data_IF_725991225044
#
_entry.id   IF_725991225044
#
_cell.length_a   1.000
_cell.length_b   1.000
_cell.length_c   1.000
_cell.angle_alpha   90.00
_cell.angle_beta   90.00
_cell.angle_gamma   90.00
#
_symmetry.space_group_name_H-M   'P 1'
#
loop_
_entity.id
_entity.type
_entity.pdbx_description
1 polymer ?
#
# COMPACT_ATOMS: atom_id res chain seq x y z
N UNK A 1 -5.67 -6.17 -5.28
CA UNK A 1 -5.52 -5.49 -6.12
C UNK A 1 -5.45 -6.31 -7.44
N UNK A 2 -6.34 -5.97 -8.77
CA UNK A 2 -5.74 -6.20 -9.87
C UNK A 2 -4.97 -4.86 -10.99
N UNK A 3 -5.16 -3.47 -10.77
CA UNK A 3 -4.50 -2.64 -11.09
C UNK A 3 -3.62 -1.86 -9.70
N UNK A 4 -2.45 -1.22 -10.67
CA UNK A 4 -2.00 -0.28 -9.39
C UNK A 4 -1.08 0.65 -10.58
N UNK A 5 -1.06 1.80 -9.91
CA UNK A 5 0.16 2.86 -10.48
C UNK A 5 0.77 4.09 -9.07
N UNK A 6 1.88 4.00 -9.74
CA UNK A 6 2.88 4.61 -8.33
C UNK A 6 3.45 6.19 -8.95
N UNK A 7 3.44 7.12 -8.10
CA UNK A 7 4.53 8.22 -8.21
C UNK A 7 5.23 8.84 -7.07
N UNK A 8 6.12 9.52 -6.99
CA UNK A 8 6.82 9.93 -6.06
C UNK A 8 7.77 11.22 -6.50
N UNK A 9 7.91 11.61 -5.42
CA UNK A 9 9.39 12.61 -5.22
C UNK A 9 10.38 11.41 -5.92
N UNK A 10 11.63 12.39 -6.40
CA UNK A 10 12.96 11.63 -6.30
C UNK A 10 12.94 10.10 -5.57
N UNK A 11 12.96 8.96 -6.63
CA UNK A 11 13.15 8.18 -6.11
C UNK A 11 14.61 7.25 -6.93
N UNK A 12 15.92 7.33 -5.65
CA UNK A 12 17.03 6.94 -5.29
C UNK A 12 16.87 5.30 -5.45
N UNK A 13 17.59 4.52 -6.42
CA UNK A 13 18.26 2.98 -6.87
C UNK A 13 17.96 2.19 -5.10
N UNK A 14 18.55 2.66 -4.31
CA UNK A 14 18.67 2.33 -2.77
C UNK A 14 17.73 2.86 -1.57
N UNK A 15 17.03 3.73 -1.92
CA UNK A 15 15.82 4.34 -1.21
C UNK A 15 14.76 4.68 -1.27
N UNK A 16 13.87 4.45 -0.46
CA UNK A 16 12.47 4.94 -0.83
C UNK A 16 12.45 6.86 -0.82
N UNK A 17 11.36 7.03 -1.69
CA UNK A 17 11.22 8.67 -1.58
C UNK A 17 10.81 9.14 -0.46
N UNK A 18 11.14 10.51 -0.53
CA UNK A 18 9.97 11.05 0.35
C UNK A 18 8.63 11.45 0.61
N UNK A 19 8.12 11.46 -0.75
CA UNK A 19 6.95 11.42 -0.64
C UNK A 19 6.56 10.51 -2.03
N UNK A 20 5.59 9.93 -1.68
CA UNK A 20 4.65 9.42 -2.89
C UNK A 20 2.86 9.24 -2.65
N UNK A 21 2.57 9.31 -3.69
CA UNK A 21 1.18 8.40 -3.92
C UNK A 21 0.69 7.49 -5.07
N UNK A 22 0.09 6.82 -4.41
CA UNK A 22 -0.12 4.81 -5.29
C UNK A 22 -1.39 5.16 -5.12
N UNK A 23 -2.15 4.52 -6.41
CA UNK A 23 -3.23 4.30 -6.36
C UNK A 23 -3.36 2.71 -6.84
N UNK A 24 -4.00 1.92 -5.83
CA UNK A 24 -4.62 0.67 -5.85
C UNK A 24 -6.15 0.40 -6.77
N UNK A 25 -6.55 -0.48 -6.98
CA UNK A 25 -7.76 -0.74 -7.95
C UNK A 25 -8.16 -2.30 -7.72
N UNK A 26 -9.45 -2.27 -6.74
CA UNK A 26 -9.76 -3.22 -6.37
C UNK A 26 -11.21 -4.30 -6.93
N UNK A 27 -11.08 -5.09 -7.76
CA UNK A 27 -11.90 -5.49 -8.99
C UNK A 27 -13.84 -5.39 -7.85
N UNK A 28 -14.89 -5.12 -8.55
CA UNK A 28 -16.12 -5.17 -8.02
C UNK A 28 -15.97 -6.47 -7.01
N UNK A 29 -17.14 -6.54 -6.08
CA UNK A 29 -17.51 -7.93 -5.21
C UNK A 29 -18.86 -7.77 -5.16
N UNK A 30 -19.49 -9.14 -6.24
CA UNK A 30 -21.07 -9.09 -6.22
C UNK A 30 -21.89 -9.97 -5.22
N UNK A 31 -21.19 -11.13 -4.40
CA UNK A 31 -21.65 -11.86 -3.98
C UNK A 31 -21.37 -11.87 -2.21
N UNK A 32 -21.23 -10.28 -1.51
CA UNK A 32 -20.75 -10.16 -0.28
C UNK A 32 -22.22 -9.04 0.47
N UNK A 33 -23.15 -10.55 0.83
CA UNK A 33 -24.49 -9.46 1.62
C UNK A 33 -23.84 -8.09 2.62
N UNK A 34 -24.58 -7.52 2.34
CA UNK A 34 -24.24 -5.79 2.83
C UNK A 34 -23.04 -5.03 2.68
N UNK A 35 -22.16 -5.63 1.66
CA UNK A 35 -20.86 -5.26 1.61
C UNK A 35 -20.51 -5.29 0.03
N UNK A 36 -21.81 -5.56 -1.03
CA UNK A 36 -21.38 -5.26 -2.35
C UNK A 36 -20.86 -4.49 -2.94
N UNK A 37 -19.75 -3.72 -3.07
CA UNK A 37 -18.88 -2.78 -3.10
C UNK A 37 -18.65 -3.12 -5.08
N UNK A 38 -19.31 -1.98 -5.79
CA UNK A 38 -18.42 -1.48 -6.99
C UNK A 38 -16.66 -1.94 -7.02
N UNK A 39 -16.09 -1.73 -8.12
CA UNK A 39 -14.61 -1.26 -8.13
C UNK A 39 -14.14 -0.17 -7.23
N UNK A 40 -12.92 -0.16 -6.43
CA UNK A 40 -13.05 0.58 -5.59
C UNK A 40 -11.59 0.43 -5.47
N UNK A 41 -11.47 2.40 -5.76
CA UNK A 41 -10.17 2.60 -5.76
C UNK A 41 -9.65 3.18 -4.20
N UNK A 42 -8.35 2.76 -4.20
CA UNK A 42 -7.58 2.88 -2.99
C UNK A 42 -6.25 4.37 -3.35
N UNK A 43 -6.60 5.24 -2.36
CA UNK A 43 -5.45 5.91 -2.65
C UNK A 43 -4.66 6.16 -1.61
N UNK A 44 -3.01 6.01 -1.60
CA UNK A 44 -2.28 6.07 -0.25
C UNK A 44 -1.76 7.53 -1.05
N UNK A 45 -1.21 8.27 0.27
CA UNK A 45 -0.51 9.28 -0.28
C UNK A 45 0.29 9.84 1.28
N UNK A 46 1.84 10.25 1.09
CA UNK A 46 2.81 10.38 2.24
C UNK A 46 3.80 11.35 2.05
N UNK A 47 4.58 11.54 3.05
CA UNK A 47 5.38 12.48 2.85
C UNK A 47 5.19 13.94 2.47
N UNK A 48 4.12 14.35 3.25
CA UNK A 48 3.30 15.79 3.33
C UNK A 48 2.55 15.49 2.03
N UNK A 49 2.34 14.61 0.76
CA UNK A 49 0.71 14.58 0.34
C UNK A 49 -0.24 14.45 0.42
N UNK A 50 -1.16 15.43 -0.02
CA UNK A 50 -2.52 15.28 0.58
C UNK A 50 -3.46 14.97 -0.60
N UNK A 51 -4.89 14.28 -0.24
CA UNK A 51 -5.75 14.59 -1.22
C UNK A 51 -6.32 15.44 -1.37
N UNK A 52 -7.26 15.83 -2.38
CA UNK A 52 -8.35 16.45 -2.44
C UNK A 52 -9.04 16.85 -1.40
N UNK A 53 -9.33 18.00 -0.98
CA UNK A 53 -10.20 18.49 0.46
C UNK A 53 -11.68 17.57 -0.34
N UNK A 54 -12.59 17.45 0.90
CA UNK A 54 -13.70 16.44 0.66
C UNK A 54 -14.34 18.09 0.66
N UNK A 55 -15.47 18.14 -0.18
CA UNK A 55 -16.46 19.00 -0.34
C UNK A 55 -17.59 18.79 1.08
N UNK A 56 -17.34 20.02 1.79
CA UNK A 56 -18.06 20.13 2.98
C UNK A 56 -17.75 19.95 3.95
N UNK A 57 -16.21 19.32 3.90
CA UNK A 57 -14.94 19.30 5.24
C UNK A 57 -15.19 20.94 5.91
N UNK A 58 -14.89 21.01 6.67
CA UNK A 58 -15.46 21.88 8.02
C UNK A 58 -14.01 23.06 7.79
N UNK A 59 -14.67 24.17 7.47
CA UNK A 59 -13.15 25.23 7.03
C UNK A 59 -12.31 24.88 8.49
N UNK A 60 -11.79 25.89 8.52
CA UNK A 60 -10.47 25.88 9.08
C UNK A 60 -9.70 24.04 10.35
N UNK A 61 -10.16 23.10 9.72
CA UNK A 61 -10.16 21.71 10.64
C UNK A 61 -8.68 20.83 9.81
N UNK A 62 -8.24 20.81 10.11
CA UNK A 62 -6.84 20.02 9.34
C UNK A 62 -7.11 18.52 9.27
N UNK A 63 -7.00 18.83 7.43
CA UNK A 63 -7.01 16.99 6.95
C UNK A 63 -6.41 16.16 7.89
N UNK A 64 -5.25 16.64 8.30
CA UNK A 64 -4.57 15.23 8.85
C UNK A 64 -4.61 15.57 10.61
N UNK A 65 -4.62 14.76 11.20
CA UNK A 65 -4.90 14.88 12.78
C UNK A 65 -3.22 14.27 12.95
N UNK A 66 -2.94 15.10 14.07
CA UNK A 66 -1.56 14.65 15.42
C UNK A 66 -1.70 13.27 15.66
N UNK A 67 -0.66 12.55 14.86
CA UNK A 67 -0.27 11.25 15.08
C UNK A 67 -0.23 9.76 14.12
N UNK A 68 -0.42 10.72 12.98
CA UNK A 68 -0.41 9.54 11.99
C UNK A 68 -1.24 8.66 10.74
N UNK A 69 -2.60 9.77 10.51
CA UNK A 69 -3.09 9.49 9.40
C UNK A 69 -4.29 10.05 9.40
N UNK A 70 -5.02 9.78 8.38
CA UNK A 70 -6.05 10.08 8.33
C UNK A 70 -6.94 9.10 6.95
N UNK A 71 -7.94 7.94 7.29
CA UNK A 71 -8.41 7.77 6.32
C UNK A 71 -10.20 8.01 5.99
N UNK A 72 -10.44 8.41 4.64
CA UNK A 72 -11.71 9.31 3.96
C UNK A 72 -12.03 7.62 2.89
N UNK A 73 -13.49 7.49 3.44
CA UNK A 73 -14.16 6.93 3.05
C UNK A 73 -15.09 7.39 2.03
N UNK A 74 -15.18 7.77 0.41
CA UNK A 74 -15.92 8.26 -0.66
C UNK A 74 -17.40 7.19 -0.43
N UNK A 75 -18.54 7.08 0.14
CA UNK A 75 -19.95 6.53 -0.48
C UNK A 75 -20.11 7.05 -1.51
N UNK A 76 -21.29 6.28 -2.01
CA UNK A 76 -22.37 6.96 -2.82
C UNK A 76 -23.57 7.86 -2.12
N UNK A 77 -23.53 7.29 -0.34
CA UNK A 77 -24.96 8.51 -0.05
C UNK A 77 -23.69 10.17 1.15
N UNK A 78 -22.43 9.10 1.88
CA UNK A 78 -22.01 10.05 2.64
C UNK A 78 -20.44 9.57 2.48
N UNK A 79 -19.76 10.94 3.13
CA UNK A 79 -18.10 10.69 3.66
C UNK A 79 -17.77 10.16 5.01
N UNK A 80 -17.26 8.75 5.21
CA UNK A 80 -16.97 8.67 6.29
C UNK A 80 -15.09 8.91 6.24
N UNK A 81 -14.94 9.57 7.70
CA UNK A 81 -13.79 9.99 8.09
C UNK A 81 -13.72 9.29 9.11
N UNK A 82 -11.83 8.89 9.34
CA UNK A 82 -11.59 8.08 10.52
C UNK A 82 -10.26 8.65 10.76
N UNK A 83 -9.84 8.38 12.06
CA UNK A 83 -8.11 8.52 12.00
C UNK A 83 -7.48 7.26 12.01
N UNK A 84 -6.60 7.65 11.98
CA UNK A 84 -5.56 6.19 12.70
C UNK A 84 -5.79 4.91 13.43
N UNK A 85 -6.04 3.45 12.63
CA UNK A 85 -6.73 2.54 12.98
C UNK A 85 -8.14 2.68 13.26
N UNK A 86 -8.85 3.42 12.54
CA UNK A 86 -10.39 4.10 12.74
C UNK A 86 -10.64 4.15 13.68
N UNK A 87 -9.65 5.44 14.41
CA UNK A 87 -10.09 5.50 15.55
C UNK A 87 -11.14 7.11 15.39
N UNK A 88 -11.89 7.34 16.31
CA UNK A 88 -13.07 8.58 16.01
C UNK A 88 -13.98 8.65 14.82
N UNK A 89 -14.53 7.79 14.21
CA UNK A 89 -15.21 7.61 13.00
C UNK A 89 -16.33 8.81 12.99
N UNK A 90 -16.26 9.23 12.02
CA UNK A 90 -17.42 10.49 12.20
C UNK A 90 -18.02 10.60 10.22
N UNK A 91 -19.09 10.80 10.05
CA UNK A 91 -19.69 11.16 8.94
C UNK A 91 -19.36 12.63 8.42
N UNK A 92 -19.22 12.96 7.33
CA UNK A 92 -19.04 14.52 7.10
C UNK A 92 -20.61 15.06 6.80
N UNK A 93 -21.80 14.14 6.52
CA UNK A 93 -22.76 14.92 7.30
C UNK A 93 -23.27 15.27 8.23
N UNK A 94 -22.52 15.03 9.48
CA UNK A 94 -22.70 14.95 11.10
C UNK A 94 -23.88 13.95 11.21
N UNK A 95 -24.77 12.90 10.15
CA UNK A 95 -25.46 11.84 10.90
C UNK A 95 -24.86 11.02 11.54
N UNK A 96 -25.07 10.71 12.65
CA UNK A 96 -24.93 10.11 13.55
C UNK A 96 -25.39 8.00 13.07
N UNK A 97 -24.78 7.32 12.63
CA UNK A 97 -25.25 6.10 12.61
C UNK A 97 -25.62 5.05 13.55
N UNK A 98 -26.63 4.52 13.85
CA UNK A 98 -27.22 3.33 14.70
C UNK A 98 -26.70 1.97 13.98
N UNK A 99 -25.36 2.27 14.06
CA UNK A 99 -24.81 0.90 13.83
C UNK A 99 -24.40 -0.24 14.79
N UNK A 100 -24.56 -1.57 14.77
CA UNK A 100 -23.93 -2.20 15.75
C UNK A 100 -22.61 -2.22 16.40
N UNK A 101 -21.87 -2.26 17.27
CA UNK A 101 -20.48 -2.37 17.16
C UNK A 101 -19.71 -3.61 17.15
N UNK A 102 -19.58 -4.00 15.68
CA UNK A 102 -18.85 -5.28 15.17
C UNK A 102 -17.49 -5.02 15.37
N UNK A 103 -17.08 -5.88 16.25
CA UNK A 103 -15.58 -5.32 16.38
C UNK A 103 -14.58 -6.89 16.45
N UNK A 104 -13.86 -6.94 15.48
CA UNK A 104 -12.98 -8.28 15.89
C UNK A 104 -11.95 -7.44 16.47
N UNK A 105 -11.80 -7.57 18.02
CA UNK A 105 -11.11 -7.45 18.88
C UNK A 105 -9.80 -8.45 19.35
N UNK A 106 -8.99 -8.35 19.58
CA UNK A 106 -8.02 -9.24 20.49
C UNK A 106 -8.16 -9.12 21.69
N UNK A 107 -8.77 -10.29 22.38
CA UNK A 107 -9.35 -9.66 23.49
C UNK A 107 -8.35 -8.93 24.98
N UNK A 108 -9.09 -8.66 25.43
CA UNK A 108 -8.47 -7.01 26.41
C UNK A 108 -7.96 -8.05 27.63
N UNK A 109 -7.92 -9.35 27.65
CA UNK A 109 -7.11 -10.06 28.55
C UNK A 109 -5.45 -10.95 28.13
N UNK A 110 -5.18 -9.76 26.83
CA UNK A 110 -3.90 -10.27 26.35
C UNK A 110 -3.47 -9.35 26.12
N UNK A 111 -2.21 -8.92 27.07
CA UNK A 111 -1.01 -8.03 27.00
C UNK A 111 0.03 -8.49 25.98
N UNK A 112 -0.11 -7.44 25.40
CA UNK A 112 0.99 -7.93 24.02
C UNK A 112 0.07 -7.47 22.43
N UNK A 113 -1.10 -7.42 22.47
CA UNK A 113 -2.29 -7.25 21.44
C UNK A 113 -1.79 -8.74 20.12
N UNK A 114 -1.48 -8.20 19.26
CA UNK A 114 -1.77 -8.92 17.97
C UNK A 114 -0.28 -9.82 18.56
N UNK A 115 0.48 -9.83 19.07
CA UNK A 115 1.77 -10.52 18.88
C UNK A 115 1.09 -11.72 19.85
N UNK A 116 0.71 -11.17 20.67
CA UNK A 116 0.59 -12.53 21.73
C UNK A 116 -0.91 -13.38 21.54
N UNK A 117 -1.05 -12.39 20.71
CA UNK A 117 -2.66 -13.39 20.16
C UNK A 117 -1.84 -14.57 19.09
N UNK A 118 -1.01 -13.98 18.35
CA UNK A 118 0.11 -15.05 17.84
C UNK A 118 0.59 -16.08 18.51
N UNK A 119 1.45 -15.98 19.29
CA UNK A 119 2.07 -16.70 20.59
C UNK A 119 0.95 -17.19 20.88
N UNK A 120 -0.16 -17.04 21.44
CA UNK A 120 -1.34 -18.44 22.14
C UNK A 120 -1.40 -19.09 20.84
N UNK A 121 -2.09 -18.97 19.67
CA UNK A 121 -2.18 -19.89 18.74
C UNK A 121 -1.36 -20.46 18.42
N UNK A 122 0.39 -20.06 18.56
CA UNK A 122 1.26 -20.87 18.18
C UNK A 122 0.84 -22.36 19.46
N UNK A 123 0.77 -22.02 20.49
CA UNK A 123 0.98 -22.98 22.11
C UNK A 123 -0.11 -23.75 21.83
N UNK A 124 -1.46 -23.41 21.29
CA UNK A 124 -2.45 -24.42 21.03
C UNK A 124 -2.45 -26.11 19.94
N UNK A 125 -3.14 -26.68 20.56
CA UNK A 125 -2.85 -27.87 19.74
C UNK A 125 -3.91 -27.58 18.47
N UNK A 126 -3.20 -27.84 17.14
CA UNK A 126 -3.59 -27.69 15.83
C UNK A 126 -5.68 -28.38 15.95
N UNK A 127 -5.75 -29.15 16.72
CA UNK A 127 -7.27 -29.61 16.62
C UNK A 127 -8.09 -28.56 16.89
N UNK A 128 -7.79 -27.65 18.18
CA UNK A 128 -8.16 -26.80 18.76
C UNK A 128 -8.18 -25.74 18.92
N UNK A 129 -7.35 -25.32 17.87
CA UNK A 129 -6.76 -23.84 17.73
C UNK A 129 -7.39 -22.90 17.25
N UNK A 130 -7.14 -21.91 17.82
CA UNK A 130 -8.51 -20.14 17.68
C UNK A 130 -7.80 -19.69 16.99
N UNK A 131 -7.58 -19.63 15.43
CA UNK A 131 -7.08 -18.24 14.55
C UNK A 131 -6.45 -17.44 15.06
N UNK A 132 -5.85 -16.98 14.82
CA UNK A 132 -5.29 -15.00 15.64
C UNK A 132 -5.98 -14.53 14.98
N UNK A 133 -6.48 -13.04 15.56
CA UNK A 133 -6.97 -12.21 14.24
C UNK A 133 -5.84 -11.53 13.32
N UNK A 134 -4.87 -12.00 13.31
CA UNK A 134 -4.07 -11.51 11.97
C UNK A 134 -3.04 -12.72 11.38
N UNK A 135 -3.93 -13.61 11.16
CA UNK A 135 -3.43 -15.11 10.68
C UNK A 135 -3.17 -14.18 9.27
N UNK A 136 -3.06 -15.58 8.62
CA UNK A 136 -2.17 -14.96 6.93
C UNK A 136 -3.22 -14.86 6.15
N UNK A 137 -4.54 -15.55 6.37
CA UNK A 137 -5.81 -15.27 5.10
C UNK A 137 -5.83 -13.77 5.04
N UNK A 138 -5.63 -12.97 6.27
CA UNK A 138 -6.09 -11.59 6.84
C UNK A 138 -5.04 -10.63 6.35
N UNK A 139 -3.41 -11.17 6.93
CA UNK A 139 -2.63 -11.20 6.76
C UNK A 139 -1.62 -10.96 5.34
N UNK A 140 -1.95 -11.88 4.52
CA UNK A 140 -1.51 -12.38 3.28
C UNK A 140 -1.66 -11.43 2.42
N UNK A 141 -3.10 -11.03 1.84
CA UNK A 141 -3.74 -10.30 0.94
C UNK A 141 -3.31 -8.76 1.48
N UNK A 142 -3.04 -8.43 2.73
CA UNK A 142 -2.67 -7.11 3.35
C UNK A 142 -1.56 -6.83 2.98
N UNK A 143 -0.49 -7.68 3.04
CA UNK A 143 1.36 -7.83 3.05
C UNK A 143 1.07 -7.63 1.10
N UNK A 144 0.95 -7.89 0.72
CA UNK A 144 0.29 -7.95 -0.99
C UNK A 144 -0.23 -6.82 -1.62
N UNK A 145 -1.24 -6.01 -1.02
CA UNK A 145 -1.57 -4.74 -1.05
C UNK A 145 -0.61 -3.73 -1.11
N UNK A 146 0.76 -4.29 0.22
CA UNK A 146 1.33 -3.27 0.34
C UNK A 146 3.03 -3.15 -0.15
N UNK A 147 3.24 -4.27 -0.56
CA UNK A 147 4.44 -4.78 -1.62
C UNK A 147 3.72 -4.35 -3.08
N UNK A 148 2.41 -4.40 -3.77
CA UNK A 148 2.20 -3.51 -4.78
C UNK A 148 2.21 -2.34 -5.00
N UNK A 149 2.17 -1.29 -3.54
CA UNK A 149 2.42 0.14 -3.75
C UNK A 149 3.91 0.31 -3.73
N UNK A 150 4.96 -0.72 -3.25
CA UNK A 150 6.07 -0.22 -3.67
C UNK A 150 6.88 -0.69 -5.13
N UNK A 151 6.28 -1.93 -5.36
CA UNK A 151 6.84 -2.41 -6.89
C UNK A 151 6.01 -1.45 -8.01
N UNK A 152 4.64 -0.43 -7.46
CA UNK A 152 4.36 0.26 -8.29
C UNK A 152 5.14 1.50 -8.10
N UNK A 153 6.00 2.22 -7.30
CA UNK A 153 6.83 3.32 -7.30
C UNK A 153 8.02 2.76 -7.83
N UNK A 154 8.46 1.50 -7.88
CA UNK A 154 9.55 1.32 -8.61
C UNK A 154 9.57 0.95 -9.96
N UNK A 155 8.55 0.95 -10.19
CA UNK A 155 8.18 0.83 -11.85
C UNK A 155 7.56 2.60 -12.44
N UNK A 156 7.65 3.13 -11.49
CA UNK A 156 6.57 4.62 -12.06
C UNK A 156 7.01 4.49 -13.29
N UNK A 157 8.61 4.95 -13.67
CA UNK A 157 9.41 5.19 -14.63
C UNK A 157 8.70 4.70 -16.17
N UNK A 158 7.89 3.53 -16.05
CA UNK A 158 6.99 2.99 -16.98
C UNK A 158 5.60 4.09 -17.45
N UNK A 159 5.18 4.66 -16.45
CA UNK A 159 4.42 6.07 -16.50
C UNK A 159 3.01 5.50 -17.05
N UNK A 160 2.46 4.29 -16.44
CA UNK A 160 1.07 3.61 -17.14
C UNK A 160 0.78 3.05 -15.55
N UNK A 161 -0.59 2.83 -15.35
CA UNK A 161 -1.52 1.53 -14.86
C UNK A 161 -0.78 0.25 -14.93
N UNK A 162 0.01 -0.53 -14.06
CA UNK A 162 0.26 -1.70 -14.61
C UNK A 162 -0.93 -2.42 -13.59
N UNK A 163 -1.62 -3.79 -14.50
CA UNK A 163 -1.87 -4.82 -14.12
C UNK A 163 -1.44 -5.71 -13.36
N UNK A 164 -2.41 -6.13 -12.22
CA UNK A 164 -1.56 -7.28 -11.61
C UNK A 164 -2.28 -8.38 -11.91
N UNK A 165 -1.78 -9.80 -11.91
CA UNK A 165 -2.39 -11.18 -12.36
C UNK A 165 -2.02 -11.83 -10.76
N UNK A 166 -2.48 -11.64 -9.01
CA UNK A 166 -1.98 -12.04 -8.14
C UNK A 166 -1.88 -13.44 -8.05
N UNK A 167 -2.70 -14.47 -8.78
CA UNK A 167 -2.51 -15.87 -9.00
C UNK A 167 -1.17 -16.02 -9.63
N UNK A 168 -0.60 -16.03 -10.32
CA UNK A 168 0.60 -16.24 -10.83
C UNK A 168 1.66 -14.96 -10.80
N UNK A 169 1.44 -14.07 -9.68
CA UNK A 169 2.39 -13.06 -9.55
C UNK A 169 3.24 -12.40 -9.89
N UNK A 170 2.81 -11.84 -11.28
CA UNK A 170 2.90 -11.22 -11.91
C UNK A 170 2.41 -9.91 -13.10
N UNK A 171 2.67 -8.91 -13.69
CA UNK A 171 2.18 -8.20 -14.31
C UNK A 171 2.22 -8.40 -15.67
N UNK A 172 0.77 -8.14 -16.15
CA UNK A 172 0.37 -8.65 -17.32
C UNK A 172 0.83 -7.34 -18.61
N UNK A 173 0.90 -6.37 -18.33
CA UNK A 173 0.96 -5.14 -19.55
C UNK A 173 2.25 -4.67 -19.55
N UNK A 174 3.18 -5.20 -18.88
CA UNK A 174 4.73 -4.66 -18.88
C UNK A 174 5.06 -5.52 -20.42
N UNK A 175 6.01 -4.94 -21.22
CA UNK A 175 6.01 -5.30 -22.64
C UNK A 175 7.61 -5.55 -22.72
N UNK A 176 7.64 -6.74 -23.66
CA UNK A 176 9.22 -7.20 -23.56
C UNK A 176 10.24 -6.16 -23.83
N UNK A 177 10.08 -4.64 -24.76
CA UNK A 177 10.81 -3.93 -25.46
C UNK A 177 11.10 -3.05 -24.50
N UNK A 178 9.99 -3.02 -23.00
CA UNK A 178 9.60 -1.38 -22.50
C UNK A 178 11.29 -1.25 -21.70
N UNK A 179 11.61 -0.44 -21.17
CA UNK A 179 12.92 0.23 -20.50
C UNK A 179 12.31 0.55 -19.58
N UNK A 180 13.00 1.46 -18.35
CA UNK A 180 13.27 1.93 -17.40
C UNK A 180 14.70 2.61 -17.14
N UNK A 181 14.80 3.79 -16.24
CA UNK A 181 15.99 4.19 -15.95
C UNK A 181 15.55 4.65 -14.21
N UNK A 182 16.26 4.41 -13.26
CA UNK A 182 16.13 4.79 -12.01
C UNK A 182 17.60 6.07 -11.68
N UNK A 183 17.50 6.80 -11.19
CA UNK A 183 18.36 7.79 -10.67
C UNK A 183 19.51 7.21 -9.30
N UNK A 184 20.47 7.33 -9.73
CA UNK A 184 21.58 7.28 -9.24
C UNK A 184 22.11 8.41 -7.61
N UNK A 185 21.92 9.55 -8.99
CA UNK A 185 22.51 10.84 -8.13
C UNK A 185 21.23 11.74 -8.07
N UNK A 186 20.92 12.61 -7.35
CA UNK A 186 20.54 13.76 -7.99
C UNK A 186 20.81 14.97 -7.16
N UNK A 187 21.29 16.07 -7.49
CA UNK A 187 21.72 17.15 -6.75
C UNK A 187 21.38 18.10 -7.89
N UNK A 188 22.42 19.69 -7.08
CA UNK A 188 22.67 20.58 -7.91
C UNK A 188 24.10 21.03 -8.23
N UNK A 189 24.25 21.50 -8.94
CA UNK A 189 25.34 22.64 -9.28
C UNK A 189 25.07 23.60 -9.71
N UNK A 190 26.42 24.35 -9.23
CA UNK A 190 26.56 25.91 -9.90
C UNK A 190 27.87 25.76 -11.17
N UNK A 191 26.94 26.34 -12.35
CA UNK A 191 27.17 26.61 -13.43
C UNK A 191 27.20 28.54 -13.90
N UNK A 192 28.08 28.63 -14.40
CA UNK A 192 28.18 30.15 -14.86
C UNK A 192 27.52 30.70 -13.64
N UNK A 193 27.47 30.44 -12.19
CA UNK A 193 26.39 31.26 -11.22
C UNK A 193 25.24 31.48 -11.44
N UNK A 194 24.32 30.11 -11.88
CA UNK A 194 23.30 29.63 -11.67
C UNK A 194 22.98 27.88 -11.29
N UNK A 195 22.21 27.99 -10.67
CA UNK A 195 21.88 26.78 -10.49
C UNK A 195 21.46 25.77 -11.66
N UNK A 196 21.80 24.62 -11.65
CA UNK A 196 21.50 23.51 -12.55
C UNK A 196 21.79 22.01 -11.75
N UNK A 197 20.97 20.90 -12.51
CA UNK A 197 20.74 19.66 -12.21
C UNK A 197 21.54 18.83 -12.40
N UNK A 198 22.17 18.51 -11.42
CA UNK A 198 23.49 17.64 -11.60
C UNK A 198 23.26 16.12 -11.01
N UNK A 199 22.05 15.52 -12.04
CA UNK A 199 21.19 14.51 -12.16
C UNK A 199 21.94 13.29 -12.74
N UNK A 200 22.10 12.06 -12.61
CA UNK A 200 22.68 10.64 -12.77
C UNK A 200 21.56 9.87 -12.85
N UNK A 201 21.82 8.62 -14.16
CA UNK A 201 20.58 7.71 -13.83
C UNK A 201 21.35 6.62 -14.57
N UNK A 202 20.85 5.38 -14.25
CA UNK A 202 21.14 4.09 -14.72
C UNK A 202 21.06 3.90 -16.16
N UNK A 203 22.24 3.01 -17.06
CA UNK A 203 21.56 2.40 -18.03
C UNK A 203 20.14 2.08 -18.06
N UNK A 204 19.33 2.06 -19.48
CA UNK A 204 18.42 1.63 -19.42
C UNK A 204 18.28 -0.12 -19.11
N UNK A 205 17.25 -0.61 -18.14
CA UNK A 205 17.50 -1.96 -17.30
C UNK A 205 15.67 -2.39 -18.50
N UNK A 206 15.95 -3.65 -19.09
CA UNK A 206 14.05 -4.30 -19.39
C UNK A 206 13.32 -4.35 -18.19
N UNK A 207 12.20 -3.49 -18.27
CA UNK A 207 11.36 -3.67 -17.28
C UNK A 207 10.88 -4.42 -17.00
N UNK A 208 10.41 -5.15 -17.55
CA UNK A 208 9.41 -6.99 -17.60
C UNK A 208 10.77 -7.82 -16.54
N UNK A 209 12.19 -8.20 -16.88
CA UNK A 209 13.23 -8.73 -16.17
C UNK A 209 13.44 -7.95 -14.45
N UNK A 210 13.26 -6.36 -14.73
CA UNK A 210 13.14 -6.03 -13.17
C UNK A 210 12.10 -5.76 -12.49
N UNK A 211 11.30 -6.11 -13.02
CA UNK A 211 9.76 -6.03 -12.34
C UNK A 211 9.86 -7.56 -11.89
N UNK A 212 10.48 -8.37 -12.57
CA UNK A 212 10.62 -10.37 -12.13
C UNK A 212 11.52 -10.70 -10.96
N UNK A 213 12.33 -9.91 -10.89
CA UNK A 213 13.99 -9.48 -10.43
C UNK A 213 13.10 -9.03 -8.79
N UNK A 214 12.16 -7.67 -8.87
CA UNK A 214 11.94 -7.20 -7.13
C UNK A 214 10.07 -8.15 -6.56
N UNK A 215 9.86 -8.88 -7.87
CA UNK A 215 9.21 -9.77 -7.43
C UNK A 215 9.59 -10.86 -6.61
N UNK A 216 10.57 -11.97 -7.33
CA UNK A 216 11.70 -13.09 -6.69
C UNK A 216 12.67 -12.85 -6.29
N UNK A 217 13.31 -12.21 -4.48
CA UNK A 217 14.28 -12.03 -4.54
C UNK A 217 15.33 -13.18 -4.58
N UNK A 218 16.26 -12.54 -5.77
CA UNK A 218 17.57 -13.65 -5.71
C UNK A 218 18.44 -13.44 -4.68
N UNK A 219 19.15 -14.08 -4.19
CA UNK A 219 19.79 -14.18 -2.91
C UNK A 219 21.35 -13.80 -3.61
N UNK A 220 22.24 -13.10 -2.48
CA UNK A 220 23.52 -13.15 -3.17
C UNK A 220 24.09 -14.87 -3.08
N UNK A 221 25.11 -14.68 -3.76
CA UNK A 221 25.90 -16.29 -4.24
C UNK A 221 26.34 -16.64 -2.80
N UNK A 222 26.00 -17.77 -2.77
CA UNK A 222 26.38 -18.70 -1.30
C UNK A 222 25.19 -18.85 -0.65
N UNK A 223 24.20 -18.02 -0.82
CA UNK A 223 23.01 -18.28 0.66
C UNK A 223 21.72 -18.79 -0.70
N UNK A 224 21.21 -19.77 0.35
CA UNK A 224 19.36 -19.58 -0.56
C UNK A 224 18.47 -20.12 0.73
N UNK A 225 17.28 -19.98 0.41
CA UNK A 225 16.13 -20.40 1.48
C UNK A 225 16.71 -21.92 1.25
N UNK A 226 15.69 -22.33 2.76
CA UNK A 226 15.49 -23.69 2.76
C UNK A 226 14.57 -24.27 2.26
N UNK A 227 14.06 -25.39 1.57
CA UNK A 227 13.05 -25.88 0.58
C UNK A 227 11.82 -25.47 1.75
N UNK A 228 10.97 -25.17 1.33
CA UNK A 228 9.49 -24.96 2.29
C UNK A 228 9.51 -26.24 2.48
N UNK A 229 8.91 -26.54 3.48
CA UNK A 229 7.75 -27.96 4.07
C UNK A 229 6.81 -27.86 3.07
N UNK A 230 6.64 -29.07 2.26
CA UNK A 230 4.77 -29.19 1.36
C UNK A 230 3.79 -29.57 2.36
#
# INVERSE_FOLDING_TARGET
PTRVQGSSTLLLQDCAPNAQHVKLVFPARDNMPKVAMPEVEVHWYDGGMMPDRPKGFPEGKQLMQSGGGLTIFHGTKDTLICGCYGQNPWLLSGRVPNAPKVCRRVPKAMNGGHEMDWVRACKESPSSRVMPKSDFSEAGPMNEMVAMGVLAIRLQGLNKTLEWDGANMRFTNIGDDETLRTVIKDGFKIHNGHPSFDKTWTDPVNAKAFAEELIKHNYREGWKLPDMPR
#
